data_IF_144975789830
#
_entry.id   IF_144975789830
#
_cell.length_a   1.000
_cell.length_b   1.000
_cell.length_c   1.000
_cell.angle_alpha   90.00
_cell.angle_beta   90.00
_cell.angle_gamma   90.00
#
_symmetry.space_group_name_H-M   'P 1'
#
loop_
_entity.id
_entity.type
_entity.pdbx_description
1 polymer ?
#
# COMPACT_ATOMS: atom_id res chain seq x y z
N UNK A 1 -83.71 5.40 43.27
CA UNK A 1 -83.39 4.46 42.41
C UNK A 1 -82.52 5.45 41.74
N UNK A 2 -80.57 5.40 41.87
CA UNK A 2 -79.61 5.81 41.18
C UNK A 2 -78.96 5.06 40.01
N UNK A 3 -79.22 5.30 38.81
CA UNK A 3 -79.02 5.05 37.80
C UNK A 3 -77.06 4.06 38.03
N UNK A 4 -77.00 3.03 37.94
CA UNK A 4 -75.38 2.74 37.90
C UNK A 4 -75.26 2.97 36.34
N UNK A 5 -74.39 4.08 36.14
CA UNK A 5 -73.91 3.88 34.21
C UNK A 5 -72.98 2.86 34.08
N UNK A 6 -73.20 1.79 32.45
CA UNK A 6 -72.17 1.17 32.61
C UNK A 6 -70.61 1.34 32.88
N UNK A 7 -70.20 0.11 33.41
CA UNK A 7 -68.81 0.29 32.74
C UNK A 7 -68.09 0.45 31.59
N UNK A 8 -66.95 1.13 31.26
CA UNK A 8 -66.51 1.87 30.44
C UNK A 8 -65.46 0.20 29.73
N UNK A 9 -65.63 0.45 28.58
CA UNK A 9 -65.18 -0.70 27.98
C UNK A 9 -63.47 -1.06 28.40
N UNK A 10 -62.87 -1.97 28.37
CA UNK A 10 -61.28 -1.58 28.32
C UNK A 10 -60.52 -1.08 27.13
N UNK A 11 -59.94 -0.01 27.24
CA UNK A 11 -59.09 0.45 26.04
C UNK A 11 -58.08 -0.34 25.34
N UNK A 12 -58.06 -0.92 24.62
CA UNK A 12 -57.41 -2.01 24.17
C UNK A 12 -56.26 -1.02 23.46
N UNK A 13 -55.43 -1.68 24.62
CA UNK A 13 -53.84 -1.19 24.06
C UNK A 13 -53.10 -2.06 22.55
N UNK A 14 -53.42 -1.79 21.64
CA UNK A 14 -52.19 -2.33 20.49
C UNK A 14 -51.13 -3.47 20.78
N UNK A 15 -51.48 -4.33 21.08
CA UNK A 15 -50.24 -5.45 21.38
C UNK A 15 -48.81 -4.71 20.51
N UNK A 16 -48.04 -4.46 20.80
CA UNK A 16 -46.54 -4.05 19.88
C UNK A 16 -46.05 -5.77 19.66
N UNK A 17 -45.43 -5.55 18.45
CA UNK A 17 -44.98 -7.44 17.87
C UNK A 17 -43.39 -7.48 18.93
N UNK A 18 -43.52 -8.70 18.77
CA UNK A 18 -41.94 -8.94 19.86
C UNK A 18 -40.73 -8.46 18.68
N UNK A 19 -39.86 -7.83 18.99
CA UNK A 19 -38.20 -8.02 17.80
C UNK A 19 -38.72 -9.64 17.53
N UNK A 20 -38.23 -10.73 17.98
CA UNK A 20 -38.49 -11.90 17.30
C UNK A 20 -39.25 -12.46 16.34
N UNK A 21 -41.01 -11.65 16.63
CA UNK A 21 -41.49 -12.03 15.45
C UNK A 21 -41.07 -11.02 14.31
N UNK A 22 -41.00 -9.69 14.57
CA UNK A 22 -40.48 -8.60 13.65
C UNK A 22 -39.62 -9.74 12.51
N UNK A 23 -37.75 -9.94 13.69
CA UNK A 23 -37.53 -10.61 12.58
C UNK A 23 -37.48 -11.75 11.67
N UNK A 24 -38.37 -12.56 12.21
CA UNK A 24 -38.95 -13.73 11.33
C UNK A 24 -40.21 -13.62 10.46
N UNK A 25 -40.53 -12.44 10.25
CA UNK A 25 -41.47 -12.10 9.62
C UNK A 25 -40.70 -11.13 8.40
N UNK A 26 -39.21 -10.70 8.91
CA UNK A 26 -38.89 -10.05 7.58
C UNK A 26 -37.79 -10.88 7.18
N UNK A 27 -37.65 -12.09 7.69
CA UNK A 27 -36.95 -13.17 6.85
C UNK A 27 -37.20 -13.84 6.12
N UNK A 28 -38.95 -14.34 5.94
CA UNK A 28 -39.96 -14.80 5.13
C UNK A 28 -39.92 -13.99 3.66
N UNK A 29 -39.80 -12.50 3.43
CA UNK A 29 -39.56 -12.22 2.51
C UNK A 29 -38.16 -12.13 1.48
N UNK A 30 -36.96 -12.58 2.03
CA UNK A 30 -36.17 -12.85 1.90
C UNK A 30 -35.71 -14.10 0.71
N UNK A 31 -36.60 -15.10 1.57
CA UNK A 31 -36.21 -16.40 0.64
C UNK A 31 -37.77 -16.83 -0.56
N UNK A 32 -38.30 -15.76 -0.82
CA UNK A 32 -39.64 -16.00 -1.36
C UNK A 32 -39.23 -16.03 -2.97
N UNK A 33 -37.99 -14.56 -3.19
CA UNK A 33 -37.39 -14.13 -4.14
C UNK A 33 -35.80 -14.30 -4.73
N UNK A 34 -34.84 -15.13 -4.26
CA UNK A 34 -33.76 -15.66 -4.06
C UNK A 34 -33.11 -14.81 -4.65
N UNK A 35 -33.08 -14.88 -6.22
CA UNK A 35 -32.35 -14.07 -7.41
C UNK A 35 -31.96 -12.27 -7.31
N UNK A 36 -33.30 -11.93 -6.93
CA UNK A 36 -32.80 -10.15 -6.52
C UNK A 36 -32.56 -9.98 -5.14
N UNK A 37 -32.97 -10.51 -4.32
CA UNK A 37 -32.10 -10.84 -3.16
C UNK A 37 -30.57 -10.82 -2.76
N UNK A 38 -30.18 -11.99 -3.87
CA UNK A 38 -28.74 -12.06 -4.08
C UNK A 38 -27.99 -10.81 -4.78
N UNK A 39 -28.60 -10.78 -5.93
CA UNK A 39 -28.12 -9.85 -7.02
C UNK A 39 -27.73 -8.58 -5.74
N UNK A 40 -28.64 -8.22 -5.12
CA UNK A 40 -28.72 -6.74 -4.47
C UNK A 40 -27.88 -6.71 -3.29
N UNK A 41 -27.62 -8.03 -3.02
CA UNK A 41 -26.99 -8.18 -1.49
C UNK A 41 -25.12 -8.18 -2.23
N UNK A 42 -25.35 -9.05 -3.42
CA UNK A 42 -24.19 -9.18 -4.08
C UNK A 42 -23.17 -7.48 -4.86
N UNK A 43 -23.96 -6.27 -4.88
CA UNK A 43 -23.69 -5.07 -5.12
C UNK A 43 -23.32 -4.18 -3.32
N UNK A 44 -24.34 -4.84 -2.76
CA UNK A 44 -23.60 -4.13 -1.11
C UNK A 44 -22.21 -4.77 -0.78
N UNK A 45 -21.89 -6.32 -1.22
CA UNK A 45 -21.25 -7.23 -1.12
C UNK A 45 -19.59 -6.96 -1.52
N UNK A 46 -20.21 -6.41 -2.80
CA UNK A 46 -18.85 -6.08 -3.78
C UNK A 46 -18.48 -4.34 -3.39
N UNK A 47 -19.68 -3.96 -2.77
CA UNK A 47 -19.17 -2.29 -2.73
C UNK A 47 -18.01 -2.24 -1.32
N UNK A 48 -18.49 -3.14 -0.32
CA UNK A 48 -17.91 -3.46 1.10
C UNK A 48 -16.98 -3.79 1.11
N UNK A 49 -16.79 -4.94 -0.06
CA UNK A 49 -15.72 -5.57 -0.19
C UNK A 49 -14.24 -4.62 -0.84
N UNK A 50 -14.98 -3.80 -1.81
CA UNK A 50 -13.85 -2.81 -2.25
C UNK A 50 -13.25 -2.00 -1.32
N UNK A 51 -14.37 -1.39 -0.30
CA UNK A 51 -13.73 0.10 0.74
C UNK A 51 -13.03 -1.19 1.71
N UNK A 52 -13.12 -2.26 2.37
CA UNK A 52 -12.00 -3.00 3.16
C UNK A 52 -11.24 -3.44 2.57
N UNK A 53 -11.04 -4.01 1.04
CA UNK A 53 -10.13 -4.36 0.43
C UNK A 53 -9.00 -3.32 0.22
N UNK A 54 -9.85 -1.90 -0.38
CA UNK A 54 -8.69 -0.87 -0.60
C UNK A 54 -7.78 -0.59 0.74
N UNK A 55 -8.80 -0.05 1.61
CA UNK A 55 -8.33 -0.01 2.96
C UNK A 55 -7.31 -0.75 4.06
N UNK A 56 -7.87 -2.02 4.06
CA UNK A 56 -7.17 -3.16 4.42
C UNK A 56 -5.62 -3.46 3.18
N UNK A 57 -5.49 -3.21 1.79
CA UNK A 57 -4.31 -2.94 1.18
C UNK A 57 -3.49 -2.11 1.47
N UNK A 58 -3.98 -0.51 1.89
CA UNK A 58 -3.43 0.68 1.99
C UNK A 58 -2.63 0.57 3.38
N UNK A 59 -3.16 -0.44 4.27
CA UNK A 59 -2.24 -0.47 5.63
C UNK A 59 -1.57 -1.07 5.39
N UNK A 60 -1.88 -2.70 5.10
CA UNK A 60 -0.84 -3.37 4.75
C UNK A 60 0.61 -3.17 3.97
N UNK A 61 0.37 -2.63 2.97
CA UNK A 61 1.16 -1.49 2.19
C UNK A 61 2.03 -0.38 3.04
N UNK A 62 1.51 0.22 3.86
CA UNK A 62 2.35 1.12 4.91
C UNK A 62 2.71 0.22 5.62
N UNK A 63 2.25 -0.90 6.46
CA UNK A 63 2.86 -1.31 7.60
C UNK A 63 4.10 -2.12 6.74
N UNK A 64 4.08 -2.39 5.86
CA UNK A 64 5.24 -2.95 5.21
C UNK A 64 6.26 -2.31 4.77
N UNK A 65 6.00 -0.95 4.29
CA UNK A 65 6.96 0.17 3.90
C UNK A 65 7.54 0.72 5.48
N UNK A 66 6.50 0.83 6.42
CA UNK A 66 7.45 1.04 7.94
C UNK A 66 8.38 0.19 8.33
N UNK A 67 8.03 -0.92 8.65
CA UNK A 67 9.21 -2.05 8.61
C UNK A 67 10.10 -1.92 7.86
N UNK A 68 10.38 -1.91 6.79
CA UNK A 68 11.25 -1.57 5.41
C UNK A 68 12.43 -0.33 6.51
N UNK A 69 11.90 1.11 6.48
CA UNK A 69 12.36 1.73 7.03
C UNK A 69 13.00 1.90 8.49
N UNK A 70 12.17 0.88 8.79
CA UNK A 70 12.46 0.47 10.55
C UNK A 70 14.00 -0.32 10.30
N UNK A 71 14.09 -1.00 9.27
CA UNK A 71 15.04 -2.15 9.26
C UNK A 71 16.30 -1.59 8.29
N UNK A 72 16.25 -0.26 7.43
CA UNK A 72 16.98 0.14 6.34
C UNK A 72 17.82 1.49 7.60
N UNK A 73 16.68 1.88 8.26
CA UNK A 73 16.91 3.32 9.12
C UNK A 73 16.97 4.32 8.47
N UNK A 74 16.35 5.55 8.96
CA UNK A 74 16.15 6.97 8.38
C UNK A 74 17.64 8.03 8.81
N UNK A 75 18.38 7.41 8.81
CA UNK A 75 19.98 7.87 9.27
C UNK A 75 20.86 7.82 8.12
N UNK A 76 20.52 7.17 7.20
CA UNK A 76 21.75 7.75 5.69
C UNK A 76 21.55 8.83 5.21
N UNK A 77 22.42 9.46 5.05
CA UNK A 77 22.71 10.43 4.31
C UNK A 77 23.83 10.69 3.08
N UNK A 78 23.27 10.77 2.05
CA UNK A 78 24.67 11.02 0.72
C UNK A 78 24.55 11.95 0.34
N UNK A 79 26.23 12.37 -0.06
CA UNK A 79 26.42 13.22 -0.25
C UNK A 79 27.21 12.90 -2.29
N UNK A 80 26.43 13.20 -2.85
CA UNK A 80 26.59 13.14 -4.19
C UNK A 80 27.75 14.41 -5.08
N UNK A 81 28.85 13.85 -5.40
CA UNK A 81 29.54 14.95 -6.49
C UNK A 81 28.59 15.57 -7.61
N UNK A 82 28.21 16.73 -7.69
CA UNK A 82 27.52 17.67 -9.21
C UNK A 82 28.87 18.30 -10.02
N UNK A 83 28.42 19.37 -10.55
CA UNK A 83 29.08 20.15 -11.40
C UNK A 83 29.36 21.39 -10.58
N UNK A 84 30.77 21.79 -11.00
CA UNK A 84 31.47 23.19 -10.70
C UNK A 84 31.00 23.71 -11.65
N UNK A 85 31.27 25.49 -11.42
CA UNK A 85 30.27 26.52 -12.32
C UNK A 85 30.80 26.51 -13.53
N UNK A 86 31.56 26.12 -13.68
CA UNK A 86 32.10 25.89 -15.37
C UNK A 86 31.54 24.50 -16.07
N UNK A 87 30.57 23.81 -15.17
CA UNK A 87 30.15 22.76 -15.82
C UNK A 87 31.28 21.31 -15.79
N UNK A 88 32.03 21.44 -15.44
CA UNK A 88 32.98 19.91 -14.93
C UNK A 88 32.64 19.08 -13.90
N UNK A 89 32.67 17.81 -14.10
CA UNK A 89 32.81 16.87 -12.57
C UNK A 89 33.29 17.71 -11.55
N UNK A 90 32.63 17.78 -10.49
CA UNK A 90 33.50 18.36 -9.61
C UNK A 90 34.20 16.82 -8.89
N UNK A 91 35.80 17.07 -8.89
CA UNK A 91 35.77 16.26 -7.78
C UNK A 91 36.25 16.56 -6.52
N UNK A 92 35.87 15.54 -5.51
CA UNK A 92 35.58 15.49 -4.07
C UNK A 92 37.32 15.29 -3.75
N UNK A 93 37.50 16.10 -2.65
CA UNK A 93 38.86 15.67 -1.73
C UNK A 93 39.10 13.72 -0.96
N UNK A 94 39.93 13.62 -1.76
CA UNK A 94 40.26 12.53 -1.21
C UNK A 94 39.92 11.84 0.17
N UNK A 95 40.47 12.65 0.85
CA UNK A 95 40.22 13.54 2.75
C UNK A 95 38.85 13.56 3.16
N UNK A 96 37.51 13.87 1.77
CA UNK A 96 36.37 13.71 1.96
C UNK A 96 35.73 12.93 3.32
N UNK A 97 35.73 11.41 3.26
CA UNK A 97 35.10 10.94 3.68
C UNK A 97 35.89 10.66 5.20
N UNK A 98 36.92 11.03 5.59
CA UNK A 98 37.76 11.16 6.97
C UNK A 98 37.50 12.80 7.40
N UNK A 99 36.49 13.83 6.65
CA UNK A 99 36.24 15.05 6.90
C UNK A 99 34.78 14.29 7.50
N UNK A 100 34.35 13.94 7.00
CA UNK A 100 32.91 13.58 7.27
C UNK A 100 32.83 12.92 8.59
N UNK A 101 33.72 11.93 8.98
CA UNK A 101 33.85 11.19 9.84
C UNK A 101 34.24 11.97 11.22
N UNK A 102 35.04 12.98 11.12
CA UNK A 102 35.43 14.08 11.55
C UNK A 102 33.83 14.92 12.62
N UNK A 103 32.60 14.53 11.93
CA UNK A 103 31.24 15.73 12.10
C UNK A 103 31.20 14.93 13.51
N UNK A 104 31.04 15.31 14.67
CA UNK A 104 30.83 14.88 15.90
C UNK A 104 29.60 13.98 15.89
N UNK A 105 28.64 13.90 15.20
CA UNK A 105 27.65 13.14 15.77
C UNK A 105 27.72 11.67 14.60
N UNK A 106 28.53 11.95 13.24
CA UNK A 106 29.10 10.91 12.76
C UNK A 106 29.39 9.81 13.43
N UNK A 107 28.72 8.28 13.09
CA UNK A 107 29.49 7.43 13.28
C UNK A 107 29.84 6.56 12.16
N UNK A 108 29.77 6.73 11.10
CA UNK A 108 30.47 6.11 10.04
C UNK A 108 30.11 6.61 8.83
N UNK A 109 31.36 6.84 7.88
CA UNK A 109 31.68 7.04 6.60
C UNK A 109 31.93 6.39 5.47
N UNK A 110 31.31 6.47 4.03
CA UNK A 110 32.12 5.66 3.08
C UNK A 110 31.98 6.23 2.04
N UNK A 111 32.21 5.47 1.13
CA UNK A 111 32.19 6.27 0.01
C UNK A 111 32.52 4.99 -1.66
N UNK A 112 31.57 5.63 -2.80
CA UNK A 112 32.13 5.07 -3.82
C UNK A 112 32.38 6.23 -4.83
N UNK A 113 33.23 5.29 -5.87
CA UNK A 113 33.95 6.27 -6.89
C UNK A 113 33.88 5.92 -8.66
N UNK A 114 33.27 7.23 -9.25
CA UNK A 114 32.92 6.53 -10.22
C UNK A 114 34.64 5.95 -11.39
N UNK A 115 34.47 5.15 -12.07
CA UNK A 115 35.96 4.55 -12.80
C UNK A 115 35.21 4.54 -14.12
N UNK A 116 35.79 5.34 -15.04
CA UNK A 116 35.48 5.13 -16.60
C UNK A 116 36.33 3.87 -16.77
N UNK A 117 35.50 2.69 -16.70
CA UNK A 117 35.59 1.69 -17.68
C UNK A 117 34.46 0.60 -18.26
N UNK A 118 34.39 0.40 -19.54
CA UNK A 118 33.42 -0.45 -20.02
C UNK A 118 33.37 -1.82 -19.34
N UNK A 119 32.00 -2.27 -19.48
CA UNK A 119 31.92 -3.37 -18.71
C UNK A 119 31.35 -4.36 -20.06
N UNK A 120 31.89 -5.08 -20.26
CA UNK A 120 31.42 -6.18 -21.43
C UNK A 120 31.41 -8.04 -20.76
N UNK A 121 30.12 -8.67 -21.52
CA UNK A 121 30.38 -9.91 -20.75
C UNK A 121 31.52 -10.50 -21.33
N UNK A 122 31.66 -10.26 -22.70
CA UNK A 122 33.55 -10.80 -23.31
C UNK A 122 34.13 -10.08 -24.16
N UNK A 123 35.49 -10.34 -24.65
CA UNK A 123 35.75 -9.39 -25.48
C UNK A 123 35.25 -9.84 -27.03
N UNK A 124 34.64 -10.49 -27.26
CA UNK A 124 33.78 -10.91 -28.66
C UNK A 124 32.48 -9.81 -28.72
N UNK A 125 31.98 -9.12 -27.49
CA UNK A 125 31.02 -7.98 -27.70
C UNK A 125 31.91 -6.77 -27.98
N UNK A 126 31.03 -6.09 -29.03
CA UNK A 126 31.39 -4.98 -29.33
C UNK A 126 31.65 -3.78 -28.22
N UNK A 127 32.65 -3.07 -28.07
CA UNK A 127 32.86 -1.99 -27.11
C UNK A 127 31.95 -1.11 -26.64
N UNK A 128 30.81 -1.01 -28.00
CA UNK A 128 30.10 -0.10 -27.56
C UNK A 128 28.45 -0.54 -27.00
N UNK A 129 28.44 -1.89 -26.26
CA UNK A 129 27.54 -2.23 -26.36
C UNK A 129 27.73 -2.70 -24.74
N UNK A 130 27.68 -1.92 -23.68
CA UNK A 130 28.10 -2.37 -22.11
C UNK A 130 27.12 -2.70 -21.65
N UNK A 131 25.98 -3.46 -21.90
CA UNK A 131 24.64 -3.46 -21.31
C UNK A 131 24.19 -2.71 -20.36
N UNK A 132 25.17 -1.47 -20.33
CA UNK A 132 23.97 -0.46 -19.85
C UNK A 132 24.51 -0.65 -18.05
N UNK A 133 25.57 -1.04 -17.66
CA UNK A 133 26.15 -1.67 -17.06
C UNK A 133 27.36 0.04 -16.19
N UNK A 134 27.98 0.16 -15.19
CA UNK A 134 28.85 1.14 -14.99
C UNK A 134 29.83 0.45 -13.93
N UNK A 135 30.53 1.11 -13.94
CA UNK A 135 31.66 0.88 -13.19
C UNK A 135 31.89 1.82 -12.03
N UNK A 136 32.21 1.24 -10.59
CA UNK A 136 32.82 1.98 -9.42
C UNK A 136 33.24 1.18 -8.83
N UNK A 137 34.67 1.96 -7.69
CA UNK A 137 35.21 1.84 -6.57
C UNK A 137 34.27 2.02 -5.85
N UNK A 138 34.70 0.87 -4.79
CA UNK A 138 33.98 0.89 -3.92
C UNK A 138 34.88 0.29 -2.71
N UNK A 139 34.66 1.44 -1.41
CA UNK A 139 35.45 0.48 -0.19
C UNK A 139 34.88 -0.72 0.82
N UNK A 140 35.93 -1.13 1.16
CA UNK A 140 35.15 -2.70 1.99
C UNK A 140 33.89 -2.26 2.54
N UNK A 141 33.91 -1.05 3.45
CA UNK A 141 33.22 -1.26 4.55
C UNK A 141 31.69 -0.31 3.92
N UNK A 142 31.46 -0.45 3.02
CA UNK A 142 30.24 0.07 2.15
C UNK A 142 29.01 -0.71 2.43
N UNK A 143 28.97 -1.81 2.64
CA UNK A 143 27.67 -2.66 2.73
C UNK A 143 27.03 -1.84 4.36
N UNK A 144 27.89 -2.17 5.21
CA UNK A 144 27.76 -1.86 6.35
C UNK A 144 26.86 -0.63 6.66
N UNK A 145 27.56 0.44 5.96
CA UNK A 145 26.61 1.82 5.63
C UNK A 145 25.78 1.84 5.13
N UNK A 146 25.66 0.69 4.07
CA UNK A 146 23.74 0.89 3.23
C UNK A 146 23.08 -0.25 4.04
N UNK A 147 23.49 -0.92 5.04
CA UNK A 147 22.97 -2.02 5.06
C UNK A 147 22.17 -3.39 4.22
N UNK A 148 23.00 -3.09 3.03
CA UNK A 148 23.06 -4.28 2.03
C UNK A 148 23.59 -5.19 2.20
N UNK A 149 23.38 -6.28 1.28
CA UNK A 149 23.72 -7.75 1.84
C UNK A 149 24.49 -8.55 0.51
N UNK A 150 25.19 -9.38 0.36
CA UNK A 150 25.36 -10.38 -0.78
C UNK A 150 24.53 -11.73 -0.82
N UNK A 151 24.02 -11.79 -2.10
CA UNK A 151 23.17 -12.71 -2.20
C UNK A 151 23.92 -14.27 -2.59
N UNK A 152 24.88 -13.97 -3.50
CA UNK A 152 25.64 -14.80 -3.53
C UNK A 152 26.95 -14.92 -3.79
N UNK A 153 28.24 -15.42 -3.27
CA UNK A 153 29.88 -15.43 -3.07
C UNK A 153 30.14 -14.22 -2.07
N UNK A 154 30.96 -13.43 -2.09
CA UNK A 154 31.55 -12.69 -0.99
C UNK A 154 32.06 -11.05 -1.39
N UNK A 155 31.89 -10.35 -0.39
CA UNK A 155 32.28 -8.93 -0.97
C UNK A 155 33.76 -8.76 -0.63
N UNK A 156 33.69 -7.49 -1.32
CA UNK A 156 35.60 -7.19 -1.12
C UNK A 156 35.66 -6.61 0.50
N UNK A 157 37.17 -7.47 0.41
CA UNK A 157 38.00 -7.25 1.60
C UNK A 157 39.42 -7.07 1.61
N UNK A 158 40.25 -6.88 2.72
CA UNK A 158 41.65 -6.35 2.42
C UNK A 158 42.39 -7.81 1.89
N UNK A 159 42.24 -9.12 1.73
CA UNK A 159 42.51 -9.84 0.68
C UNK A 159 41.78 -9.75 -0.59
N UNK A 160 41.00 -9.16 -0.91
CA UNK A 160 40.26 -9.26 -2.41
C UNK A 160 40.33 -7.73 -2.98
N UNK A 161 40.11 -7.02 -2.22
CA UNK A 161 40.07 -5.40 -2.84
C UNK A 161 41.48 -4.99 -3.86
N UNK A 162 42.49 -5.49 -3.97
CA UNK A 162 44.03 -5.20 -4.46
C UNK A 162 43.96 -6.14 -5.69
N UNK A 163 42.92 -6.80 -5.99
CA UNK A 163 42.73 -8.22 -6.89
C UNK A 163 42.04 -7.43 -8.18
N UNK A 164 41.91 -8.07 -9.84
CA UNK A 164 41.34 -7.54 -10.44
C UNK A 164 39.85 -8.48 -10.40
N UNK A 165 38.96 -8.10 -8.87
CA UNK A 165 37.89 -8.75 -8.98
C UNK A 165 36.80 -7.71 -8.83
N UNK A 166 35.68 -8.60 -9.10
CA UNK A 166 34.41 -7.39 -8.94
C UNK A 166 33.28 -8.32 -8.38
N UNK A 167 32.16 -7.24 -7.72
CA UNK A 167 30.89 -7.58 -7.20
C UNK A 167 29.79 -7.14 -7.87
N UNK A 168 29.13 -7.47 -8.60
CA UNK A 168 27.79 -7.23 -9.31
C UNK A 168 26.89 -6.67 -8.40
N UNK A 169 26.37 -5.77 -8.75
CA UNK A 169 24.53 -5.07 -8.73
C UNK A 169 23.70 -6.34 -8.89
N UNK A 170 22.38 -6.04 -8.61
CA UNK A 170 21.58 -7.22 -8.65
C UNK A 170 21.29 -7.00 -9.82
N UNK A 171 20.68 -6.26 -10.64
CA UNK A 171 20.65 -5.66 -12.01
C UNK A 171 21.65 -5.81 -12.76
N UNK A 172 23.06 -5.67 -12.40
CA UNK A 172 24.17 -5.96 -13.34
C UNK A 172 24.29 -7.18 -13.68
N UNK A 173 24.16 -8.25 -12.66
CA UNK A 173 24.05 -9.59 -13.05
C UNK A 173 23.34 -10.12 -13.69
N UNK A 174 22.21 -9.63 -13.59
CA UNK A 174 20.72 -10.45 -14.47
C UNK A 174 21.59 -9.70 -15.59
N UNK A 175 21.88 -8.17 -16.36
CA UNK A 175 21.91 -8.08 -17.35
C UNK A 175 23.16 -8.73 -18.55
N UNK A 176 24.28 -8.57 -17.77
CA UNK A 176 25.33 -9.24 -17.78
C UNK A 176 25.01 -11.17 -17.96
N UNK A 177 23.97 -11.52 -17.63
CA UNK A 177 24.08 -13.40 -17.86
C UNK A 177 24.75 -13.56 -16.57
N UNK A 178 25.36 -13.40 -15.33
CA UNK A 178 25.82 -13.75 -14.25
C UNK A 178 24.83 -14.36 -13.48
N UNK A 179 24.72 -15.69 -13.14
CA UNK A 179 23.87 -16.39 -12.17
C UNK A 179 24.61 -16.54 -11.25
N UNK A 180 25.65 -16.85 -10.94
CA UNK A 180 26.92 -17.25 -9.90
C UNK A 180 27.99 -16.84 -9.99
N UNK A 181 28.78 -16.47 -8.83
CA UNK A 181 30.49 -16.68 -8.64
C UNK A 181 31.31 -17.25 -9.75
N UNK A 182 32.37 -16.52 -9.44
CA UNK A 182 33.50 -17.84 -10.71
C UNK A 182 33.50 -16.95 -12.21
N UNK A 183 32.11 -16.76 -12.50
CA UNK A 183 32.42 -15.89 -14.14
C UNK A 183 33.28 -14.88 -14.57
N UNK A 184 33.75 -14.83 -15.27
CA UNK A 184 34.89 -13.38 -15.57
C UNK A 184 33.68 -12.43 -16.85
N UNK A 185 33.99 -11.18 -16.12
CA UNK A 185 33.62 -10.23 -17.33
C UNK A 185 34.85 -9.39 -17.71
N UNK A 186 34.32 -8.71 -18.95
CA UNK A 186 35.35 -7.95 -19.49
C UNK A 186 35.05 -6.58 -18.99
N UNK A 187 36.60 -5.89 -18.44
CA UNK A 187 36.09 -4.65 -17.78
C UNK A 187 37.70 -3.56 -18.69
N UNK A 188 36.57 -3.05 -19.99
CA UNK A 188 37.96 -2.26 -20.82
C UNK A 188 38.54 -3.69 -21.59
N UNK A 189 39.86 -4.11 -21.44
CA UNK A 189 40.55 -4.88 -22.14
C UNK A 189 41.04 -5.76 -21.46
N UNK A 190 40.67 -5.99 -19.43
CA UNK A 190 41.13 -7.17 -18.76
C UNK A 190 39.83 -7.88 -18.05
N UNK A 191 40.17 -8.76 -18.03
CA UNK A 191 39.05 -9.74 -17.41
C UNK A 191 39.06 -9.86 -16.09
N UNK A 192 38.21 -9.65 -15.41
CA UNK A 192 37.75 -9.81 -14.02
C UNK A 192 37.06 -10.65 -13.97
N UNK A 193 37.09 -11.39 -12.63
CA UNK A 193 36.47 -12.33 -12.08
C UNK A 193 35.37 -11.97 -11.31
N UNK A 194 34.37 -12.26 -11.41
CA UNK A 194 32.82 -11.89 -10.53
C UNK A 194 32.77 -12.67 -9.35
N UNK A 195 33.32 -12.00 -8.35
CA UNK A 195 32.97 -12.96 -6.48
C UNK A 195 31.93 -12.63 -5.84
N UNK A 196 31.47 -11.89 -5.90
CA UNK A 196 29.84 -11.61 -5.40
C UNK A 196 29.03 -11.10 -6.55
N UNK A 197 27.72 -11.29 -5.59
CA UNK A 197 26.25 -10.63 -6.48
C UNK A 197 25.91 -10.30 -5.52
N UNK A 198 25.43 -8.94 -5.53
CA UNK A 198 24.49 -8.22 -4.40
C UNK A 198 23.24 -8.84 -4.74
N UNK A 199 22.35 -8.40 -3.41
CA UNK A 199 20.73 -8.20 -3.07
C UNK A 199 20.61 -7.24 -3.59
N UNK A 200 19.34 -6.81 -4.03
CA UNK A 200 18.72 -5.29 -4.65
C UNK A 200 19.30 -4.24 -3.03
N UNK A 201 19.95 -3.24 -3.97
CA UNK A 201 20.57 -2.05 -2.98
C UNK A 201 18.79 -1.21 -2.68
N UNK A 202 17.80 -1.46 -1.61
CA UNK A 202 16.89 -0.47 -1.67
C UNK A 202 17.18 1.06 -1.05
N UNK A 203 17.89 1.41 -0.43
CA UNK A 203 18.36 2.71 -0.39
C UNK A 203 19.16 3.05 -1.16
N UNK A 204 19.55 2.58 -2.58
CA UNK A 204 20.58 3.32 -3.38
C UNK A 204 20.30 2.17 -4.45
N UNK A 205 19.52 2.39 -5.27
CA UNK A 205 18.94 1.54 -6.02
C UNK A 205 19.55 2.02 -7.22
N UNK A 206 20.79 2.73 -7.11
CA UNK A 206 21.77 2.95 -8.58
C UNK A 206 22.57 1.73 -8.61
N UNK A 207 23.24 1.39 -7.39
CA UNK A 207 23.70 0.54 -7.17
C UNK A 207 24.08 -1.08 -7.70
N UNK A 208 22.39 -0.60 -8.16
CA UNK A 208 22.05 -2.43 -8.18
C UNK A 208 22.94 -2.67 -10.09
N UNK A 209 23.01 -1.37 -10.57
CA UNK A 209 23.33 -1.58 -11.85
C UNK A 209 25.09 -1.25 -12.12
N UNK A 210 25.42 -1.23 -11.13
CA UNK A 210 27.14 -1.37 -10.86
C UNK A 210 27.60 -2.31 -11.01
N UNK A 211 29.19 -2.53 -11.26
CA UNK A 211 30.08 -3.61 -11.14
C UNK A 211 31.06 -2.80 -10.29
N UNK A 212 31.35 -3.42 -9.06
CA UNK A 212 31.72 -2.80 -8.06
C UNK A 212 33.25 -3.50 -7.86
N UNK A 213 34.41 -2.55 -7.96
CA UNK A 213 35.94 -3.30 -7.72
C UNK A 213 36.28 -2.67 -6.44
N UNK A 214 37.37 -2.98 -5.98
CA UNK A 214 38.09 -2.24 -4.71
C UNK A 214 38.88 -0.89 -5.24
N UNK A 215 38.92 0.21 -4.41
CA UNK A 215 39.48 1.39 -4.56
C UNK A 215 40.98 1.15 -5.37
N UNK A 216 41.87 0.45 -4.19
CA UNK A 216 43.15 -0.15 -4.79
C UNK A 216 43.27 -0.97 -5.65
N UNK A 217 42.33 -1.95 -6.22
CA UNK A 217 42.13 -2.46 -8.02
C UNK A 217 42.25 -1.44 -9.19
N UNK A 218 40.87 -0.01 -8.75
CA UNK A 218 40.72 0.69 -9.37
C UNK A 218 41.65 1.37 -9.58
N UNK A 219 42.31 2.08 -8.41
CA UNK A 219 43.42 2.84 -8.89
C UNK A 219 44.77 2.09 -9.50
N UNK A 220 44.77 0.78 -9.49
CA UNK A 220 45.72 -0.26 -10.10
C UNK A 220 45.77 -0.65 -11.27
N UNK A 221 44.69 -0.67 -11.75
CA UNK A 221 44.25 -1.66 -12.82
C UNK A 221 43.33 -0.65 -14.12
N UNK A 222 42.95 0.35 -13.36
CA UNK A 222 41.78 1.16 -14.20
C UNK A 222 41.70 2.38 -13.96
N UNK A 223 43.08 3.01 -13.82
CA UNK A 223 43.35 4.19 -13.92
C UNK A 223 42.38 5.60 -12.65
N UNK A 224 41.72 4.70 -11.83
CA UNK A 224 40.97 5.58 -11.15
C UNK A 224 41.57 6.79 -10.29
N UNK A 225 41.73 7.76 -10.22
CA UNK A 225 42.58 9.07 -9.49
C UNK A 225 42.21 9.02 -8.29
N UNK A 226 41.43 8.24 -7.49
CA UNK A 226 41.31 8.00 -6.21
C UNK A 226 40.26 9.26 -5.35
N UNK A 227 39.39 9.77 -6.18
CA UNK A 227 38.31 10.71 -6.07
C UNK A 227 37.15 9.95 -5.75
N UNK A 228 36.26 10.33 -4.64
CA UNK A 228 35.34 10.19 -4.37
C UNK A 228 33.91 10.51 -5.15
N UNK A 229 33.16 9.71 -5.75
CA UNK A 229 32.35 11.07 -6.29
C UNK A 229 30.86 10.68 -5.38
N UNK A 230 30.41 9.28 -4.96
CA UNK A 230 29.29 9.05 -3.62
C UNK A 230 29.78 9.18 -2.58
N UNK A 231 29.39 10.08 -1.16
CA UNK A 231 30.10 9.82 0.06
C UNK A 231 28.67 9.44 0.82
N UNK A 232 28.64 8.21 1.58
CA UNK A 232 27.77 7.26 1.92
C UNK A 232 28.26 7.83 3.93
N UNK A 233 26.99 8.30 4.48
CA UNK A 233 27.23 8.39 5.76
C UNK A 233 26.24 7.55 6.38
N UNK A 234 26.56 7.81 8.40
CA UNK A 234 25.13 6.79 8.58
C UNK A 234 25.97 7.96 10.57
N UNK A 235 24.52 8.64 10.44
CA UNK A 235 24.80 9.38 12.01
C UNK A 235 23.31 8.78 13.28
N UNK A 236 23.04 9.33 14.25
CA UNK A 236 22.21 9.43 14.78
C UNK A 236 20.80 9.77 14.45
N UNK A 237 19.87 9.38 14.53
CA UNK A 237 18.13 9.23 13.90
C UNK A 237 18.03 10.82 14.50
N UNK A 238 18.13 11.71 15.69
CA UNK A 238 18.05 12.80 16.20
C UNK A 238 19.18 14.14 15.75
N UNK A 239 20.12 13.96 14.94
CA UNK A 239 21.28 14.61 14.71
C UNK A 239 21.74 14.62 13.16
N UNK A 240 20.99 13.53 12.21
CA UNK A 240 19.87 13.77 11.35
C UNK A 240 20.36 14.88 10.48
N UNK A 241 19.24 16.16 10.57
CA UNK A 241 19.66 17.52 10.04
C UNK A 241 21.01 18.18 9.91
N UNK A 242 21.05 18.32 11.67
CA UNK A 242 22.40 18.96 12.22
C UNK A 242 23.66 18.43 11.12
N UNK A 243 23.68 17.15 11.02
CA UNK A 243 24.98 16.67 10.28
C UNK A 243 24.88 17.21 8.94
N UNK A 244 23.28 16.86 8.23
CA UNK A 244 23.00 17.61 6.84
C UNK A 244 23.38 18.86 6.25
N UNK A 245 23.59 19.69 7.28
CA UNK A 245 23.41 21.36 7.55
C UNK A 245 25.41 22.09 7.03
N UNK A 246 26.11 20.70 7.65
CA UNK A 246 26.99 21.11 7.51
C UNK A 246 27.87 20.14 6.51
N UNK A 247 27.07 19.24 6.07
CA UNK A 247 27.79 17.93 5.30
C UNK A 247 28.45 18.80 4.07
N UNK A 248 27.63 19.64 3.10
CA UNK A 248 27.68 19.99 2.05
C UNK A 248 29.75 21.13 2.16
N UNK A 249 29.44 21.89 2.78
CA UNK A 249 30.51 23.00 3.48
C UNK A 249 32.06 22.02 3.74
N UNK A 250 31.80 21.24 4.70
CA UNK A 250 32.64 20.02 5.14
C UNK A 250 33.31 19.47 4.02
N UNK A 251 32.29 18.74 2.99
CA UNK A 251 33.08 17.87 2.12
C UNK A 251 33.73 19.12 0.81
N UNK A 252 33.31 20.22 0.41
CA UNK A 252 34.08 20.87 -0.57
C UNK A 252 33.35 22.12 0.07
N UNK A 253 34.50 22.70 0.62
CA UNK A 253 34.76 24.13 1.52
C UNK A 253 35.04 24.83 -0.37
N UNK A 254 33.78 25.76 0.00
CA UNK A 254 33.78 26.96 -0.99
C UNK A 254 33.31 26.63 -1.86
N UNK A 255 32.85 25.25 -2.69
CA UNK A 255 32.08 24.75 -3.50
C UNK A 255 30.44 24.19 -3.24
N UNK A 256 30.20 24.55 -2.09
CA UNK A 256 28.90 23.98 -1.13
C UNK A 256 27.61 23.60 -2.30
N UNK A 257 27.33 23.94 -3.21
CA UNK A 257 26.40 24.61 -4.30
C UNK A 257 26.69 23.46 -5.05
N UNK A 258 28.08 22.90 -5.67
CA UNK A 258 27.75 22.19 -6.61
C UNK A 258 27.89 20.42 -6.39
N UNK A 259 27.62 20.11 -5.14
CA UNK A 259 26.97 19.11 -4.31
C UNK A 259 26.15 18.75 -3.48
N UNK A 260 25.12 17.67 -3.91
CA UNK A 260 24.58 17.43 -3.62
C UNK A 260 24.28 16.35 -2.52
N UNK A 261 23.63 17.26 -1.33
CA UNK A 261 22.97 16.23 -0.08
C UNK A 261 21.52 15.70 -0.02
N UNK A 262 21.44 13.95 0.37
CA UNK A 262 20.00 13.56 0.05
C UNK A 262 19.81 13.02 1.08
N UNK A 263 18.64 12.23 1.74
CA UNK A 263 18.52 11.12 2.51
C UNK A 263 17.68 10.31 1.89
N UNK A 264 18.35 9.22 1.38
CA UNK A 264 17.36 8.26 0.46
C UNK A 264 16.49 7.81 1.43
N UNK A 265 15.87 7.38 2.51
CA UNK A 265 14.87 7.29 2.81
C UNK A 265 13.63 8.30 2.67
N UNK A 266 14.05 9.26 2.50
CA UNK A 266 12.74 10.92 2.05
C UNK A 266 11.96 10.48 0.95
N UNK A 267 12.75 9.60 0.24
CA UNK A 267 11.99 9.15 -1.54
C UNK A 267 11.24 7.97 -1.20
N UNK A 268 11.46 7.38 -0.43
CA UNK A 268 10.36 5.75 0.63
C UNK A 268 9.18 6.28 1.42
N UNK A 269 9.16 7.45 2.03
CA UNK A 269 8.33 8.61 2.84
C UNK A 269 7.74 9.33 1.85
N UNK A 270 7.82 9.46 0.76
CA UNK A 270 7.38 10.26 -0.39
C UNK A 270 6.04 9.85 -0.99
N UNK A 271 7.08 8.26 -1.35
CA UNK A 271 6.00 7.12 -1.55
C UNK A 271 5.00 6.89 -0.88
N UNK A 272 4.95 6.87 0.27
CA UNK A 272 4.26 6.12 1.25
C UNK A 272 3.29 7.61 1.86
N UNK A 273 3.62 8.83 1.33
CA UNK A 273 2.63 9.77 1.27
C UNK A 273 1.81 10.01 -0.38
N UNK A 274 2.75 9.35 -1.08
CA UNK A 274 1.46 9.39 -2.50
C UNK A 274 0.39 8.09 -2.65
N UNK A 275 0.71 7.04 -1.76
CA UNK A 275 -0.24 5.82 -2.02
C UNK A 275 -1.64 6.32 -0.87
N UNK A 276 -1.53 7.77 0.12
CA UNK A 276 -2.68 8.27 0.25
C UNK A 276 -3.87 8.74 -0.66
N UNK A 277 -3.23 9.55 -1.85
CA UNK A 277 -3.83 10.00 -2.97
C UNK A 277 -4.64 8.62 -3.50
N UNK A 278 -4.08 7.62 -4.10
CA UNK A 278 -4.56 6.36 -4.61
C UNK A 278 -5.65 5.79 -3.61
N UNK A 279 -5.80 5.73 -2.39
CA UNK A 279 -6.60 5.20 -1.52
C UNK A 279 -7.77 5.43 -1.39
N UNK A 280 -7.64 7.47 -1.44
CA UNK A 280 -8.26 8.12 -1.88
C UNK A 280 -9.55 8.01 -2.95
N UNK A 281 -8.98 8.06 -3.96
CA UNK A 281 -9.96 7.72 -5.26
C UNK A 281 -10.72 6.36 -5.21
N UNK A 282 -9.59 5.25 -4.41
CA UNK A 282 -10.01 3.90 -4.66
C UNK A 282 -11.50 3.77 -3.61
N UNK A 283 -11.06 4.74 -2.79
CA UNK A 283 -13.03 4.89 -1.35
C UNK A 283 -13.57 5.58 -2.33
N UNK A 284 -13.29 6.73 -3.02
CA UNK A 284 -14.73 7.13 -3.72
C UNK A 284 -15.44 5.98 -5.28
N UNK A 285 -14.30 5.21 -5.62
CA UNK A 285 -15.19 4.40 -6.05
C UNK A 285 -15.73 2.98 -5.51
N UNK A 286 -15.31 2.67 -4.64
CA UNK A 286 -16.16 2.07 -3.31
C UNK A 286 -17.02 2.31 -2.83
N UNK A 287 -17.73 3.61 -2.55
CA UNK A 287 -18.65 4.49 -2.37
C UNK A 287 -19.49 4.36 -3.25
N UNK A 288 -19.35 4.24 -4.72
CA UNK A 288 -19.71 4.49 -5.94
C UNK A 288 -20.67 3.28 -6.03
N UNK A 289 -19.83 1.95 -5.67
CA UNK A 289 -20.11 0.99 -6.26
C UNK A 289 -20.97 0.25 -5.01
N UNK A 290 -21.00 1.07 -3.73
CA UNK A 290 -22.08 1.02 -3.11
C UNK A 290 -23.26 1.55 -2.80
N UNK A 291 -23.10 3.00 -3.47
CA UNK A 291 -24.48 3.51 -3.78
C UNK A 291 -24.87 3.16 -5.05
N UNK A 292 -24.54 2.28 -6.09
CA UNK A 292 -25.46 1.13 -7.00
C UNK A 292 -25.88 0.30 -6.73
N UNK A 293 -25.58 -0.42 -5.34
CA UNK A 293 -25.55 -1.46 -4.64
C UNK A 293 -27.21 -1.06 -3.93
N UNK A 294 -26.71 0.15 -2.85
CA UNK A 294 -28.11 0.75 -2.28
C UNK A 294 -29.38 1.26 -3.14
N UNK A 295 -28.95 1.19 -4.29
CA UNK A 295 -30.21 1.56 -5.83
C UNK A 295 -30.76 0.49 -6.13
N UNK A 296 -29.88 -0.73 -6.17
CA UNK A 296 -30.36 -1.82 -6.26
C UNK A 296 -31.42 -2.54 -5.41
N UNK A 297 -31.03 -2.42 -3.64
CA UNK A 297 -31.81 -2.69 -3.12
C UNK A 297 -32.90 -2.17 -2.70
N UNK A 298 -33.00 -0.63 -2.98
CA UNK A 298 -34.12 0.51 -3.14
C UNK A 298 -35.53 -0.02 -4.34
N UNK A 299 -34.79 -0.68 -5.43
CA UNK A 299 -35.41 -1.03 -6.51
C UNK A 299 -36.19 -2.46 -6.32
N UNK A 300 -35.19 -3.30 -5.78
CA UNK A 300 -35.97 -4.71 -5.42
C UNK A 300 -36.98 -4.82 -4.11
N UNK A 301 -36.53 -3.53 -3.22
CA UNK A 301 -37.85 -3.24 -2.47
C UNK A 301 -39.12 -2.97 -2.74
N UNK A 302 -39.41 -1.67 -3.59
CA UNK A 302 -40.03 -0.92 -4.35
C UNK A 302 -41.12 -2.22 -5.36
N UNK A 303 -40.52 -2.63 -5.77
CA UNK A 303 -41.20 -3.67 -6.24
C UNK A 303 -42.01 -4.84 -5.60
N UNK A 304 -40.95 -5.33 -4.63
CA UNK A 304 -41.69 -6.30 -3.71
C UNK A 304 -42.99 -5.74 -2.58
N UNK A 305 -42.37 -4.70 -2.80
CA UNK A 305 -43.96 -4.09 -2.08
C UNK A 305 -45.37 -4.01 -2.97
N UNK A 306 -44.85 -3.68 -4.35
CA UNK A 306 -45.89 -3.42 -5.10
C UNK A 306 -46.30 -5.17 -5.11
N UNK A 307 -45.49 -5.83 -5.54
CA UNK A 307 -45.89 -7.48 -5.53
C UNK A 307 -46.72 -8.03 -4.41
N UNK A 308 -46.47 -8.14 -2.93
CA UNK A 308 -47.14 -8.06 -2.20
C UNK A 308 -48.53 -6.94 -1.21
N UNK A 309 -49.13 -6.24 -2.22
CA UNK A 309 -50.12 -4.86 -2.01
C UNK A 309 -51.23 -6.25 -1.47
N UNK A 310 -51.74 -6.78 -2.21
CA UNK A 310 -53.29 -7.24 -1.35
C UNK A 310 -52.28 -7.83 -0.01
N UNK A 311 -51.77 -9.09 0.29
CA UNK A 311 -51.38 -8.80 1.38
C UNK A 311 -51.35 -8.09 2.56
N UNK A 312 -50.63 -7.02 1.90
CA UNK A 312 -50.59 -5.66 2.90
C UNK A 312 -51.72 -5.47 3.55
N UNK A 313 -52.47 -4.47 2.12
CA UNK A 313 -53.91 -4.49 2.80
C UNK A 313 -54.49 -5.63 3.21
N UNK A 314 -54.78 -6.70 3.36
CA UNK A 314 -55.58 -8.11 4.41
C UNK A 314 -55.04 -7.77 5.64
N UNK A 315 -53.51 -7.71 5.96
CA UNK A 315 -53.04 -7.26 7.37
C UNK A 315 -53.20 -5.99 7.91
N UNK A 316 -53.99 -5.32 6.82
CA UNK A 316 -54.14 -3.20 7.65
C UNK A 316 -55.66 -3.30 7.64
N UNK A 317 -56.42 -4.23 7.00
CA UNK A 317 -57.80 -4.23 7.11
C UNK A 317 -58.11 -5.11 8.60
N UNK A 318 -57.36 -6.29 8.57
CA UNK A 318 -57.37 -7.08 10.20
C UNK A 318 -56.41 -6.47 11.13
N UNK A 319 -56.34 -4.64 11.34
CA UNK A 319 -55.93 -3.80 12.25
C UNK A 319 -53.97 -3.77 12.20
N UNK A 320 -53.24 -4.35 11.33
CA UNK A 320 -51.96 -3.98 11.88
C UNK A 320 -51.76 -2.33 11.63
N UNK A 321 -51.14 -1.62 12.09
CA UNK A 321 -50.80 -0.32 12.53
C UNK A 321 -49.56 -0.29 11.21
N UNK A 322 -49.48 0.98 10.70
CA UNK A 322 -48.57 1.49 9.60
C UNK A 322 -47.39 1.83 9.79
N UNK A 323 -47.01 1.33 11.44
CA UNK A 323 -45.55 1.20 12.02
C UNK A 323 -45.30 -0.07 12.09
N UNK A 324 -46.22 -1.52 12.35
CA UNK A 324 -45.77 -2.53 12.01
C UNK A 324 -45.31 -2.66 10.81
N UNK A 325 -46.43 -2.34 9.62
CA UNK A 325 -45.71 -2.55 7.93
C UNK A 325 -44.57 -2.06 7.62
N UNK A 326 -44.57 -0.55 7.84
CA UNK A 326 -43.09 0.35 8.11
C UNK A 326 -42.05 -0.84 8.64
N UNK A 327 -41.98 -1.11 9.72
CA UNK A 327 -41.12 -1.81 10.66
C UNK A 327 -40.73 -3.55 10.22
N UNK A 328 -41.72 -4.07 9.43
CA UNK A 328 -41.50 -5.22 8.87
C UNK A 328 -40.55 -5.20 7.71
N UNK A 329 -40.91 -3.89 6.20
CA UNK A 329 -39.71 -3.68 5.55
C UNK A 329 -38.63 -3.29 5.57
N UNK A 330 -38.87 -2.09 6.44
CA UNK A 330 -37.16 -1.61 6.86
C UNK A 330 -36.25 -2.60 7.80
N UNK A 331 -37.14 -3.91 8.83
CA UNK A 331 -36.23 -5.30 9.19
C UNK A 331 -35.60 -5.92 7.66
N UNK A 332 -36.22 -6.06 6.57
CA UNK A 332 -36.08 -6.39 5.65
C UNK A 332 -35.02 -6.29 4.96
N UNK A 333 -35.18 -4.88 4.49
CA UNK A 333 -33.86 -3.96 4.18
C UNK A 333 -32.64 -4.25 5.29
N UNK A 334 -32.54 -4.12 5.84
CA UNK A 334 -31.33 -3.49 7.07
C UNK A 334 -30.92 -5.76 7.31
N UNK A 335 -31.78 -6.34 7.26
CA UNK A 335 -31.06 -8.12 7.44
C UNK A 335 -29.93 -8.44 5.80
N UNK A 336 -31.09 -7.64 4.93
CA UNK A 336 -30.49 -7.61 3.26
C UNK A 336 -29.03 -6.76 3.44
N UNK A 337 -28.95 -6.05 3.83
CA UNK A 337 -27.67 -4.91 4.43
C UNK A 337 -26.86 -5.62 4.90
N UNK A 338 -27.46 -6.14 6.15
CA UNK A 338 -27.07 -6.71 7.04
C UNK A 338 -25.76 -8.39 6.21
N UNK A 339 -26.60 -8.67 5.82
CA UNK A 339 -26.03 -10.13 5.30
C UNK A 339 -25.08 -9.22 4.09
N UNK A 340 -25.37 -8.84 3.02
CA UNK A 340 -24.52 -7.98 2.16
C UNK A 340 -23.36 -7.38 2.84
N UNK A 341 -23.37 -6.54 3.55
CA UNK A 341 -22.01 -5.97 4.66
C UNK A 341 -21.14 -7.18 5.10
N UNK A 342 -21.57 -8.38 5.79
CA UNK A 342 -20.97 -9.01 6.25
C UNK A 342 -20.29 -10.46 5.41
N UNK A 343 -21.02 -10.26 4.34
CA UNK A 343 -20.14 -11.48 3.27
C UNK A 343 -19.26 -10.41 2.39
N UNK A 344 -19.82 -8.63 2.13
CA UNK A 344 -18.29 -8.24 1.47
C UNK A 344 -16.97 -7.38 2.87
N UNK A 345 -17.37 -7.68 3.97
CA UNK A 345 -16.47 -7.40 4.45
C UNK A 345 -15.70 -8.45 4.77
N UNK A 346 -16.43 -10.05 4.89
CA UNK A 346 -15.55 -11.57 4.46
C UNK A 346 -14.65 -11.45 3.21
N UNK A 347 -14.95 -10.79 2.39
CA UNK A 347 -14.66 -10.78 0.89
C UNK A 347 -13.66 -9.61 0.88
N UNK A 348 -13.61 -8.35 1.33
CA UNK A 348 -13.03 -7.49 1.51
C UNK A 348 -11.47 -8.41 1.99
N UNK A 349 -11.63 -8.58 3.31
CA UNK A 349 -10.96 -9.13 4.25
C UNK A 349 -10.02 -10.26 3.60
N UNK A 350 -10.57 -11.07 3.30
CA UNK A 350 -10.05 -12.21 2.38
C UNK A 350 -9.54 -11.89 1.09
N UNK A 351 -9.63 -11.23 0.31
CA UNK A 351 -9.15 -10.26 -0.74
C UNK A 351 -7.54 -9.33 -0.45
N UNK A 352 -7.56 -9.24 0.91
CA UNK A 352 -6.66 -8.29 1.19
C UNK A 352 -5.33 -8.91 1.99
N UNK A 353 -5.98 -10.29 2.44
CA UNK A 353 -4.92 -11.40 2.73
C UNK A 353 -4.35 -12.66 1.89
N UNK A 354 -5.16 -12.17 0.71
CA UNK A 354 -4.98 -13.10 -0.33
C UNK A 354 -3.51 -12.25 -0.92
N UNK A 355 -4.06 -11.12 -1.46
CA UNK A 355 -2.88 -10.35 -2.07
C UNK A 355 -1.86 -9.68 -1.47
N UNK A 356 -1.89 -9.33 0.15
CA UNK A 356 -0.93 -9.39 0.66
C UNK A 356 0.30 -10.41 0.86
N UNK A 357 -0.53 -11.82 0.89
CA UNK A 357 0.27 -13.14 0.57
C UNK A 357 1.31 -12.92 -0.69
N UNK A 358 0.33 -12.86 -1.68
CA UNK A 358 1.21 -12.97 -2.85
C UNK A 358 2.19 -11.53 -3.27
N UNK A 359 2.04 -10.63 -2.60
CA UNK A 359 3.25 -9.52 -2.28
C UNK A 359 4.37 -9.71 -1.40
N UNK A 360 4.24 -10.65 -0.32
CA UNK A 360 5.06 -10.99 0.80
C UNK A 360 4.47 -9.62 1.87
N UNK A 361 3.89 -9.28 1.86
CA UNK A 361 3.42 -8.02 2.50
C UNK A 361 3.01 -8.62 3.84
N UNK A 362 2.89 -7.96 5.58
CA UNK A 362 2.50 -8.16 6.46
C UNK A 362 1.12 -7.69 6.17
N UNK A 363 -0.27 -8.90 6.09
CA UNK A 363 -1.91 -8.43 6.12
C UNK A 363 -2.37 -7.34 7.07
N UNK A 364 -2.77 -6.11 7.00
CA UNK A 364 -3.45 -5.48 8.08
C UNK A 364 -4.20 -5.39 7.33
N UNK A 365 -5.59 -5.63 8.46
CA UNK A 365 -7.30 -5.45 8.00
C UNK A 365 -7.70 -4.35 9.21
N UNK A 366 -7.86 -2.93 9.38
CA UNK A 366 -7.78 -2.28 10.65
C UNK A 366 -9.29 -2.50 10.67
N UNK A 367 -9.35 -3.06 12.25
CA UNK A 367 -10.72 -3.07 12.72
C UNK A 367 -12.07 -2.22 12.65
N UNK A 368 -11.52 -0.46 12.24
CA UNK A 368 -12.27 0.34 11.97
C UNK A 368 -12.38 0.43 10.50
N UNK A 369 -11.90 -0.13 9.58
CA UNK A 369 -12.33 0.01 8.32
C UNK A 369 -13.55 -1.04 7.64
N UNK A 370 -13.45 -2.43 8.73
CA UNK A 370 -15.05 -3.06 8.95
C UNK A 370 -15.84 -2.64 9.68
N UNK A 371 -15.76 -2.07 10.78
CA UNK A 371 -16.77 -1.52 11.32
C UNK A 371 -17.32 -0.24 10.37
N UNK A 372 -16.95 0.86 9.75
CA UNK A 372 -17.16 1.45 8.94
C UNK A 372 -17.96 1.29 7.87
N UNK A 373 -17.76 -0.05 7.01
CA UNK A 373 -18.17 -0.83 5.77
C UNK A 373 -19.84 -0.97 6.49
N UNK A 374 -19.40 -2.22 7.73
CA UNK A 374 -20.99 -2.34 8.04
C UNK A 374 -21.53 -1.37 8.57
N UNK A 375 -21.12 0.27 9.56
CA UNK A 375 -22.20 0.87 9.38
C UNK A 375 -22.45 1.38 8.33
N UNK A 376 -21.96 1.87 6.83
CA UNK A 376 -22.40 2.24 5.69
C UNK A 376 -23.65 1.63 5.20
N UNK A 377 -23.11 0.03 5.21
CA UNK A 377 -24.40 -0.57 4.40
C UNK A 377 -25.50 -0.44 5.49
N UNK A 378 -25.80 -0.31 6.51
CA UNK A 378 -26.73 -0.33 8.10
C UNK A 378 -27.38 1.10 7.26
N UNK A 379 -26.91 2.15 6.95
CA UNK A 379 -27.20 3.35 6.74
C UNK A 379 -27.60 3.58 5.37
N UNK A 380 -27.27 2.51 4.16
CA UNK A 380 -27.92 2.34 3.01
C UNK A 380 -29.19 1.62 3.02
N UNK A 381 -29.31 0.47 4.16
CA UNK A 381 -30.21 -0.38 4.16
C UNK A 381 -31.55 0.51 4.75
N UNK A 382 -30.91 1.35 5.33
CA UNK A 382 -32.08 2.22 6.28
C UNK A 382 -32.53 3.63 4.93
N UNK A 383 -31.77 4.08 4.30
CA UNK A 383 -32.57 4.79 3.25
C UNK A 383 -32.95 4.28 2.43
N UNK A 384 -32.60 2.69 1.39
CA UNK A 384 -33.18 2.28 0.42
C UNK A 384 -34.74 1.49 1.04
N UNK A 385 -34.71 1.53 1.88
CA UNK A 385 -36.04 0.65 2.85
C UNK A 385 -36.69 1.37 3.53
N UNK A 386 -36.33 2.61 3.58
CA UNK A 386 -37.31 3.71 4.08
C UNK A 386 -38.71 4.08 3.59
N UNK A 387 -38.00 4.42 2.24
CA UNK A 387 -38.92 5.35 0.94
C UNK A 387 -40.01 4.42 0.41
N UNK A 388 -39.77 2.99 0.54
CA UNK A 388 -40.79 1.91 0.10
C UNK A 388 -41.42 1.44 1.39
N UNK A 389 -40.84 1.11 2.56
CA UNK A 389 -42.12 0.84 3.64
C UNK A 389 -43.23 2.10 4.50
N UNK A 390 -42.42 3.62 3.79
CA UNK A 390 -43.65 4.41 3.91
C UNK A 390 -44.36 4.30 2.79
N UNK A 391 -44.29 4.02 1.93
CA UNK A 391 -45.08 3.91 0.61
C UNK A 391 -45.84 3.03 0.97
N UNK A 392 -45.51 1.85 1.27
CA UNK A 392 -46.03 0.77 1.83
C UNK A 392 -47.47 0.85 2.85
N UNK A 393 -46.66 1.59 3.71
CA UNK A 393 -47.65 1.44 5.05
C UNK A 393 -48.79 2.51 4.87
N UNK A 394 -48.28 3.33 3.66
CA UNK A 394 -49.73 4.58 3.29
C UNK A 394 -50.99 4.07 2.65
N UNK A 395 -50.57 2.65 2.37
CA UNK A 395 -51.68 2.06 1.29
C UNK A 395 -52.83 1.65 1.91
N UNK A 396 -54.09 2.08 1.10
CA UNK A 396 -55.67 2.05 1.79
C UNK A 396 -55.86 0.55 1.72
N UNK A 397 -56.42 -0.06 2.95
CA UNK A 397 -56.83 -1.62 2.42
C UNK A 397 -57.74 -1.60 1.36
N UNK A 398 -59.07 -0.85 1.11
CA UNK A 398 -59.98 -0.49 0.03
C UNK A 398 -58.99 -0.88 -1.38
N UNK A 399 -58.09 -0.14 -1.54
CA UNK A 399 -57.58 0.34 -2.48
C UNK A 399 -56.85 -0.99 -3.40
N UNK A 400 -56.04 -1.70 -1.91
CA UNK A 400 -54.85 -2.61 -2.11
C UNK A 400 -56.09 -3.76 -2.48
N UNK A 401 -57.01 -4.30 -2.07
CA UNK A 401 -57.36 -5.07 -2.34
C UNK A 401 -58.56 -5.53 -3.50
N UNK A 402 -58.75 -4.03 -4.53
CA UNK A 402 -59.70 -4.20 -5.55
C UNK A 402 -58.76 -4.31 -6.52
N UNK A 403 -57.54 -4.61 -6.21
CA UNK A 403 -56.39 -4.36 -7.38
C UNK A 403 -56.92 -5.32 -8.19
N UNK A 404 -57.43 -6.03 -9.22
CA UNK A 404 -57.26 -7.44 -10.57
C UNK A 404 -56.30 -6.82 -11.12
#
# INVERSE_FOLDING_TARGET
>A
MTSASPPEPPRLRPSPLAPRDILRLGAVGLRARRARVLLSALGIAIGIATMVAVVGLSQSSKSDLMARLDRLGTNLLTVEAGEDREGNELKLPKSAVAMVERIGPVRHATATGNVDARIRRSDVVPEERTAGVTTQAARTDLLDALGARVAKGIWLNEANERLPVTVLGSVAAERLGITEPGGKIMMNDQYVVVVGILQPVELVPTLDRVAMIGFPAAATHFRFDGHPSMIFERSPDGTVEDVRAVLARTVSPGAEGSVKVSRPSDALAAKAATDKGLTSLMLGLGAVALLVGGVGVANTMVISVLERRPEIGLRRALGATRNAVRLQFLTESLLLSALGGAAGAVLGTAVTFGFALVQGWTAVVPPWSVASGLAATLLIGVLAGLYPAVRASRLHPTVALNTT
#
